data_IF_878683425622
#
_entry.id   IF_878683425622
#
_cell.length_a   1.000
_cell.length_b   1.000
_cell.length_c   1.000
_cell.angle_alpha   90.00
_cell.angle_beta   90.00
_cell.angle_gamma   90.00
#
_symmetry.space_group_name_H-M   'P 1'
#
loop_
_entity.id
_entity.type
_entity.pdbx_description
1 polymer ?
#
# COMPACT_ATOMS: atom_id res chain seq x y z
N UNK A 1 -31.75 -35.45 -20.50
CA UNK A 1 -30.94 -34.86 -19.05
C UNK A 1 -29.53 -35.14 -18.57
N UNK A 2 -28.64 -34.23 -18.71
CA UNK A 2 -26.99 -34.62 -19.34
C UNK A 2 -26.48 -34.28 -18.02
N UNK A 3 -25.11 -35.17 -18.10
CA UNK A 3 -24.20 -34.52 -17.21
C UNK A 3 -23.54 -33.13 -17.07
N UNK A 4 -24.51 -32.02 -16.75
CA UNK A 4 -23.45 -30.64 -16.90
C UNK A 4 -23.17 -30.13 -15.77
N UNK A 5 -23.70 -30.69 -14.66
CA UNK A 5 -23.94 -29.93 -13.29
C UNK A 5 -22.08 -30.74 -12.75
N UNK A 6 -21.80 -32.01 -13.01
CA UNK A 6 -20.17 -32.12 -12.24
C UNK A 6 -19.46 -31.45 -12.90
N UNK A 7 -18.86 -30.90 -13.62
CA UNK A 7 -18.26 -30.39 -14.95
C UNK A 7 -17.85 -29.02 -14.34
N UNK A 8 -19.00 -28.05 -13.89
CA UNK A 8 -19.36 -26.92 -13.40
C UNK A 8 -18.16 -26.88 -11.99
N UNK A 9 -19.18 -28.00 -11.35
CA UNK A 9 -18.79 -27.94 -9.51
C UNK A 9 -16.83 -27.83 -9.14
N UNK A 10 -16.86 -28.98 -10.44
CA UNK A 10 -15.19 -29.14 -10.25
C UNK A 10 -14.40 -28.29 -10.93
N UNK A 11 -14.54 -27.34 -11.70
CA UNK A 11 -13.72 -25.96 -12.38
C UNK A 11 -13.53 -24.81 -11.48
N UNK A 12 -15.04 -24.69 -10.80
CA UNK A 12 -15.24 -23.48 -9.59
C UNK A 12 -13.87 -24.05 -8.45
N UNK A 13 -14.12 -24.96 -7.91
CA UNK A 13 -13.35 -25.63 -6.86
C UNK A 13 -11.89 -25.82 -6.94
N UNK A 14 -11.46 -25.73 -8.39
CA UNK A 14 -10.22 -25.72 -8.82
C UNK A 14 -9.59 -24.37 -9.03
N UNK A 15 -10.54 -23.46 -9.25
CA UNK A 15 -10.76 -21.77 -9.45
C UNK A 15 -9.99 -21.47 -7.83
N UNK A 16 -11.40 -21.57 -7.07
CA UNK A 16 -10.60 -21.57 -5.59
C UNK A 16 -10.21 -22.02 -4.74
N UNK A 17 -9.18 -23.18 -5.45
CA UNK A 17 -7.98 -23.42 -4.61
C UNK A 17 -6.92 -23.28 -5.68
N UNK A 18 -6.34 -22.49 -6.63
CA UNK A 18 -5.77 -21.76 -7.46
C UNK A 18 -5.65 -20.52 -6.62
N UNK A 19 -7.06 -19.88 -6.40
CA UNK A 19 -6.46 -18.54 -5.49
C UNK A 19 -6.38 -18.75 -4.47
N UNK A 20 -6.80 -19.34 -3.45
CA UNK A 20 -6.37 -20.19 -1.79
C UNK A 20 -4.63 -20.55 -2.16
N UNK A 21 -4.32 -20.84 -3.01
CA UNK A 21 -2.97 -21.80 -2.81
C UNK A 21 -1.74 -20.26 -3.71
N UNK A 22 -2.39 -19.29 -4.39
CA UNK A 22 -1.54 -18.06 -4.41
C UNK A 22 -1.92 -17.10 -3.33
N UNK A 23 -3.10 -16.89 -2.91
CA UNK A 23 -2.65 -15.88 -1.46
C UNK A 23 -1.36 -16.86 -0.55
N UNK A 24 -1.65 -18.15 -0.38
CA UNK A 24 -0.41 -18.75 1.31
C UNK A 24 0.30 -18.47 0.38
N UNK A 25 0.85 -18.70 -0.93
CA UNK A 25 2.59 -18.40 -1.53
C UNK A 25 3.16 -16.51 -1.26
N UNK A 26 1.66 -15.70 -1.01
CA UNK A 26 2.29 -14.33 -1.08
C UNK A 26 2.94 -14.02 0.22
N UNK A 27 1.54 -14.58 1.35
CA UNK A 27 1.64 -14.61 2.43
C UNK A 27 3.24 -15.07 3.38
N UNK A 28 3.31 -15.89 2.67
CA UNK A 28 4.54 -16.71 3.37
C UNK A 28 5.96 -15.87 3.24
N UNK A 29 5.98 -15.29 1.89
CA UNK A 29 7.14 -14.32 1.17
C UNK A 29 6.89 -13.16 1.99
N UNK A 30 6.17 -12.68 2.14
CA UNK A 30 5.31 -11.22 2.54
C UNK A 30 5.67 -11.36 4.27
N UNK A 31 5.60 -12.26 4.99
CA UNK A 31 5.84 -12.39 6.32
C UNK A 31 7.26 -12.59 6.94
N UNK A 32 8.17 -13.00 5.44
CA UNK A 32 9.25 -12.95 5.57
C UNK A 32 10.39 -11.62 5.45
N UNK A 33 9.87 -10.84 4.24
CA UNK A 33 10.28 -9.53 4.36
C UNK A 33 9.47 -8.41 5.32
N UNK A 34 8.25 -8.67 5.96
CA UNK A 34 7.88 -8.02 6.96
C UNK A 34 9.19 -8.03 7.97
N UNK A 35 9.22 -9.27 8.66
CA UNK A 35 10.48 -10.04 9.80
C UNK A 35 11.49 -8.98 9.56
N UNK A 36 11.88 -8.91 8.29
CA UNK A 36 12.94 -8.59 7.53
C UNK A 36 13.41 -6.90 7.98
N UNK A 37 12.76 -6.61 7.33
CA UNK A 37 12.09 -4.86 7.18
C UNK A 37 12.12 -4.47 9.19
N UNK A 38 11.17 -5.04 9.43
CA UNK A 38 11.40 -4.83 10.82
C UNK A 38 12.37 -4.58 11.64
N UNK A 39 13.31 -5.35 11.37
CA UNK A 39 14.89 -4.83 12.05
C UNK A 39 15.62 -3.45 11.55
N UNK A 40 15.07 -3.16 10.47
CA UNK A 40 15.50 -1.52 10.12
C UNK A 40 14.49 -0.78 10.76
N UNK A 41 13.72 -1.34 11.48
CA UNK A 41 12.67 0.10 11.93
C UNK A 41 13.67 1.01 13.34
N UNK A 42 14.27 1.98 12.82
CA UNK A 42 14.47 3.56 13.74
C UNK A 42 13.22 3.52 14.75
N UNK A 43 12.96 3.29 16.07
CA UNK A 43 11.60 3.79 17.01
C UNK A 43 12.34 5.25 17.53
N UNK A 44 13.15 5.59 17.89
CA UNK A 44 13.63 7.08 18.87
C UNK A 44 13.41 8.00 17.75
N UNK A 45 13.03 9.40 17.85
CA UNK A 45 13.74 10.37 17.30
C UNK A 45 15.19 10.37 16.66
N UNK A 46 15.56 10.42 15.51
CA UNK A 46 17.09 10.92 15.57
C UNK A 46 17.00 11.45 14.23
N UNK A 47 18.22 12.52 14.34
CA UNK A 47 18.94 13.37 13.17
C UNK A 47 17.42 14.41 12.88
N UNK A 48 16.93 15.05 13.74
CA UNK A 48 15.71 15.87 14.18
C UNK A 48 16.31 17.18 13.31
N UNK A 49 16.08 17.95 12.60
CA UNK A 49 16.39 19.27 12.32
C UNK A 49 15.20 20.35 13.20
N UNK A 50 14.18 20.21 14.08
CA UNK A 50 13.50 21.29 14.61
C UNK A 50 13.49 20.32 15.82
N UNK A 51 12.75 21.14 16.99
CA UNK A 51 12.30 20.63 18.72
C UNK A 51 11.10 19.51 18.08
N UNK A 52 11.56 18.25 18.69
CA UNK A 52 10.21 17.38 18.80
C UNK A 52 9.54 17.61 19.89
N UNK A 53 9.53 18.52 20.87
CA UNK A 53 8.16 18.25 21.98
C UNK A 53 7.31 20.26 21.58
N UNK A 54 7.98 20.65 20.52
CA UNK A 54 7.37 22.30 20.46
C UNK A 54 7.53 22.56 18.76
N UNK A 55 7.77 21.34 18.16
CA UNK A 55 8.03 21.04 16.52
C UNK A 55 8.50 22.67 15.90
N UNK A 56 9.04 23.82 17.01
CA UNK A 56 9.82 24.94 16.75
C UNK A 56 11.11 24.38 15.29
N UNK A 57 10.82 25.12 14.52
CA UNK A 57 11.80 24.82 13.04
C UNK A 57 11.44 23.90 12.49
N UNK A 58 9.77 23.20 12.54
CA UNK A 58 9.11 22.04 11.69
C UNK A 58 8.84 23.18 10.48
N UNK A 59 9.30 23.20 9.49
CA UNK A 59 8.40 24.12 8.13
C UNK A 59 7.59 23.47 7.21
N UNK A 60 7.30 22.23 7.38
CA UNK A 60 6.32 21.16 6.22
C UNK A 60 6.69 20.34 6.61
N UNK A 61 5.20 19.91 6.55
CA UNK A 61 4.47 18.03 6.44
C UNK A 61 3.93 17.49 5.01
N UNK A 62 3.89 16.70 4.83
CA UNK A 62 3.56 15.99 3.93
C UNK A 62 2.56 15.04 4.28
N UNK A 63 1.56 14.68 3.24
CA UNK A 63 0.77 14.17 3.28
C UNK A 63 0.14 13.07 1.94
N UNK A 64 0.49 11.48 2.37
CA UNK A 64 0.13 10.93 1.02
C UNK A 64 -1.04 9.71 1.34
N UNK A 65 -1.29 9.58 0.05
CA UNK A 65 -2.91 8.84 -0.30
C UNK A 65 -2.36 7.93 -0.96
N UNK A 66 -3.64 6.55 -1.24
CA UNK A 66 -3.71 6.15 -2.18
C UNK A 66 -4.99 5.67 -2.07
N UNK A 67 -5.91 6.05 -3.52
CA UNK A 67 -7.77 5.71 -3.62
C UNK A 67 -7.70 4.55 -4.63
N UNK A 68 -7.90 3.75 -4.38
CA UNK A 68 -8.26 2.67 -5.16
C UNK A 68 -9.57 2.63 -5.31
N UNK A 69 -9.95 2.37 -7.31
CA UNK A 69 -11.20 2.36 -8.40
C UNK A 69 -12.27 1.00 -7.50
N UNK A 70 -13.37 1.29 -7.44
CA UNK A 70 -14.26 0.22 -6.89
C UNK A 70 -14.69 -0.01 -8.18
N UNK A 71 -14.95 0.04 -9.26
CA UNK A 71 -15.12 -0.63 -10.46
C UNK A 71 -14.17 -0.84 -11.49
N UNK A 72 -12.79 -0.92 -11.16
CA UNK A 72 -11.77 -1.75 -11.69
C UNK A 72 -10.45 -1.58 -10.32
N UNK A 73 -10.55 -2.80 -9.58
CA UNK A 73 -9.73 -2.93 -8.23
C UNK A 73 -8.07 -2.82 -8.42
N UNK A 74 -7.52 -2.79 -9.56
CA UNK A 74 -6.13 -2.67 -9.96
C UNK A 74 -6.23 -1.26 -10.27
N UNK A 75 -6.74 -0.14 -10.75
CA UNK A 75 -6.49 1.20 -10.62
C UNK A 75 -6.50 1.98 -9.59
N UNK A 76 -5.65 2.44 -9.14
CA UNK A 76 -5.63 3.38 -8.30
C UNK A 76 -4.79 5.01 -8.67
N UNK A 77 -5.54 5.82 -7.57
CA UNK A 77 -4.65 7.18 -7.52
C UNK A 77 -3.84 7.16 -6.36
N UNK A 78 -2.39 7.49 -6.76
CA UNK A 78 -1.46 7.72 -5.47
C UNK A 78 -1.61 9.43 -5.57
N UNK A 79 -1.82 10.11 -4.14
CA UNK A 79 -1.52 11.19 -3.94
C UNK A 79 -0.55 11.72 -2.87
N UNK A 80 0.38 13.02 -3.07
CA UNK A 80 1.36 13.39 -2.53
C UNK A 80 1.07 15.00 -2.31
N UNK A 81 0.66 15.22 -1.37
CA UNK A 81 0.53 17.01 -0.53
C UNK A 81 1.79 17.25 0.47
N UNK A 82 2.34 18.31 0.13
CA UNK A 82 3.00 19.03 1.12
C UNK A 82 2.29 20.50 1.51
N UNK A 83 2.83 20.73 2.53
CA UNK A 83 1.85 21.35 3.61
C UNK A 83 3.07 22.40 4.15
N UNK A 84 2.68 23.62 4.72
CA UNK A 84 3.35 24.77 5.50
C UNK A 84 2.62 24.01 6.88
N UNK A 85 3.75 24.18 7.96
CA UNK A 85 3.29 23.97 9.44
C UNK A 85 3.99 25.94 9.67
N UNK A 86 2.95 26.21 10.94
CA UNK A 86 1.82 25.24 11.33
C UNK A 86 0.60 25.68 10.69
N UNK A 87 0.36 26.56 9.53
CA UNK A 87 -0.59 26.74 8.67
C UNK A 87 -1.24 25.86 8.18
N UNK A 88 -0.72 25.18 7.89
CA UNK A 88 -1.18 23.93 6.60
C UNK A 88 -2.01 24.35 5.37
N UNK A 89 -1.15 25.39 4.89
CA UNK A 89 -1.35 25.87 3.93
C UNK A 89 -0.51 25.05 2.49
N UNK A 90 -1.65 24.40 1.97
CA UNK A 90 -0.67 23.60 0.78
C UNK A 90 -0.07 24.43 -0.38
N UNK A 91 1.46 23.86 -0.14
CA UNK A 91 2.61 24.68 -0.95
C UNK A 91 2.45 23.60 -2.16
N UNK A 92 2.50 22.12 -2.39
CA UNK A 92 2.37 21.36 -3.36
C UNK A 92 1.61 19.88 -3.60
N UNK A 93 1.49 19.51 -4.45
CA UNK A 93 0.32 18.77 -4.49
C UNK A 93 0.79 17.62 -6.37
N UNK A 94 1.09 16.01 -6.27
CA UNK A 94 1.46 15.33 -7.12
C UNK A 94 -0.02 14.76 -7.04
N UNK A 95 -0.58 14.10 -8.02
CA UNK A 95 -1.44 12.87 -8.24
C UNK A 95 -0.40 11.96 -9.55
N UNK A 96 -0.54 10.32 -9.38
CA UNK A 96 -0.49 9.75 -10.52
C UNK A 96 -1.58 8.29 -10.44
N UNK A 97 -1.96 8.27 -11.48
CA UNK A 97 -2.35 7.30 -11.90
C UNK A 97 -1.78 6.10 -11.82
N UNK A 98 -2.36 4.99 -11.32
CA UNK A 98 -1.38 3.78 -11.17
C UNK A 98 -1.75 2.47 -11.28
N UNK A 99 -1.27 1.45 -11.11
CA UNK A 99 -1.64 0.32 -11.36
C UNK A 99 -1.02 -1.05 -10.46
N UNK A 100 -1.95 -0.94 -8.88
CA UNK A 100 -1.83 -2.33 -8.20
C UNK A 100 -2.56 -3.86 -8.60
N UNK A 101 -1.55 -4.51 -9.06
CA UNK A 101 -1.92 -5.78 -9.63
C UNK A 101 -1.50 -7.12 -8.35
N UNK A 102 -1.57 -6.37 -7.46
CA UNK A 102 -1.13 -7.53 -6.07
C UNK A 102 -2.40 -7.74 -5.73
N UNK A 103 -2.60 -8.83 -4.68
CA UNK A 103 -4.16 -9.16 -4.17
C UNK A 103 -4.10 -8.38 -3.20
N UNK A 104 -5.44 -7.90 -2.73
CA UNK A 104 -5.76 -7.20 -1.35
C UNK A 104 -6.10 -8.46 0.03
N UNK A 105 -4.79 -8.47 1.03
CA UNK A 105 -4.76 -9.66 1.59
C UNK A 105 -4.56 -8.73 3.48
N UNK A 106 -5.81 -9.36 4.23
CA UNK A 106 -5.42 -8.14 5.28
C UNK A 106 -4.12 -8.39 6.22
N UNK A 107 -3.01 -7.04 6.91
CA UNK A 107 -2.45 -7.45 6.75
C UNK A 107 -0.81 -7.50 6.35
N UNK A 108 -1.29 -7.13 4.90
CA UNK A 108 0.33 -7.21 3.82
C UNK A 108 -0.28 -5.67 3.17
N UNK A 109 -1.39 -4.85 3.48
CA UNK A 109 -1.60 -3.96 2.89
C UNK A 109 -0.60 -2.84 1.92
N UNK A 110 0.39 -2.36 2.94
CA UNK A 110 1.54 -1.98 2.52
C UNK A 110 2.89 -2.13 1.36
N UNK A 111 2.45 -3.48 0.57
CA UNK A 111 2.94 -4.12 -0.49
C UNK A 111 1.95 -3.82 -1.84
N UNK A 112 0.65 -3.01 -1.15
CA UNK A 112 0.27 -2.65 -2.11
C UNK A 112 0.14 -0.97 -2.67
N UNK A 113 0.75 -0.83 -1.73
CA UNK A 113 0.41 1.21 -1.36
C UNK A 113 1.70 1.55 -1.49
N UNK A 114 3.27 0.87 -0.58
CA UNK A 114 4.41 1.45 -0.67
C UNK A 114 5.09 1.89 -1.71
N UNK A 115 5.24 0.89 -2.87
CA UNK A 115 5.66 1.03 -3.83
C UNK A 115 5.09 2.55 -4.87
N UNK A 116 4.28 2.66 -4.91
CA UNK A 116 3.58 3.17 -5.99
C UNK A 116 3.52 4.89 -4.77
N UNK A 117 3.45 5.03 -3.76
CA UNK A 117 4.05 6.28 -2.74
C UNK A 117 5.52 6.22 -2.82
N UNK A 118 6.37 5.33 -2.79
CA UNK A 118 7.48 5.70 -2.85
C UNK A 118 7.75 6.46 -3.81
N UNK A 119 7.47 6.12 -5.21
CA UNK A 119 7.67 6.74 -6.47
C UNK A 119 7.26 8.64 -6.48
N UNK A 120 6.32 8.51 -5.65
CA UNK A 120 5.64 9.75 -5.54
C UNK A 120 6.83 10.85 -4.69
N UNK A 121 7.77 10.37 -4.46
CA UNK A 121 8.47 11.09 -3.13
C UNK A 121 9.87 11.20 -4.57
N UNK A 122 10.30 9.84 -4.88
CA UNK A 122 11.14 9.83 -6.07
C UNK A 122 11.22 10.80 -7.07
N UNK A 123 12.49 11.56 -7.62
CA UNK A 123 12.51 12.46 -8.54
C UNK A 123 13.05 11.96 -9.47
#
# INVERSE_FOLDING_TARGET
MGPCTNVFFSAVLCSLLLEVKMESQFMARWEEEQVKLEQAIVKDDVGLTFDPETFAGLERVAGADISCSLERKEEAVASLVVMEFPSMKVLYEKRKSVRIDLPYISGFLAFRESPPLVQMIEV
#
